data_IF_029566054410
#
_entry.id   IF_029566054410
#
_cell.length_a   1.000
_cell.length_b   1.000
_cell.length_c   1.000
_cell.angle_alpha   90.00
_cell.angle_beta   90.00
_cell.angle_gamma   90.00
#
_symmetry.space_group_name_H-M   'P 1'
#
loop_
_entity.id
_entity.type
_entity.pdbx_description
1 polymer ?
#
# COMPACT_ATOMS: atom_id res chain seq x y z
N UNK A 1 1.13 -0.07 -3.61
CA UNK A 1 2.27 -0.75 -5.19
C UNK A 1 3.03 0.69 -5.39
N UNK A 2 4.37 1.15 -5.91
CA UNK A 2 4.53 2.21 -6.46
C UNK A 2 4.14 2.54 -7.95
N UNK A 3 4.73 1.51 -8.10
CA UNK A 3 4.55 0.80 -9.82
C UNK A 3 3.32 1.02 -10.24
N UNK A 4 2.67 0.10 -9.70
CA UNK A 4 1.11 -0.02 -10.16
C UNK A 4 -0.12 0.85 -10.12
N UNK A 5 0.64 1.79 -8.82
CA UNK A 5 -0.30 2.09 -7.67
C UNK A 5 -2.23 1.70 -7.28
N UNK A 6 -1.62 0.40 -6.95
CA UNK A 6 -2.38 -0.53 -6.60
C UNK A 6 -2.51 -0.35 -5.04
N UNK A 7 -3.80 -0.11 -4.75
CA UNK A 7 -3.63 -0.24 -2.76
C UNK A 7 -3.79 -2.22 -2.83
N UNK A 8 -2.87 -2.61 -2.24
CA UNK A 8 -2.88 -3.53 -1.49
C UNK A 8 -3.29 -4.38 -0.45
N UNK A 9 -3.50 -3.29 0.71
CA UNK A 9 -4.40 -3.34 1.81
C UNK A 9 -4.69 -2.08 2.25
N UNK A 10 -5.56 -2.07 3.24
CA UNK A 10 -6.42 -1.28 4.12
C UNK A 10 -6.87 -1.55 5.33
N UNK A 11 -5.49 -1.33 6.28
CA UNK A 11 -5.49 -1.76 7.73
C UNK A 11 -6.65 -0.95 8.39
N UNK A 12 -7.50 -1.32 9.52
CA UNK A 12 -8.12 0.41 10.11
C UNK A 12 -8.42 -0.24 11.18
N UNK A 13 -8.31 0.62 12.27
CA UNK A 13 -8.29 0.85 13.55
C UNK A 13 -8.33 1.98 14.35
N UNK A 14 -8.44 1.71 15.68
CA UNK A 14 -8.61 2.89 16.85
C UNK A 14 -7.44 3.83 16.45
N UNK A 15 -6.24 3.29 16.80
CA UNK A 15 -4.97 4.02 17.10
C UNK A 15 -3.77 3.22 15.85
N UNK A 16 -3.40 4.17 15.46
CA UNK A 16 -2.24 4.02 14.52
C UNK A 16 -0.74 3.23 14.90
N UNK A 17 -1.05 2.24 15.76
CA UNK A 17 0.08 1.55 16.29
C UNK A 17 1.07 0.89 15.34
N UNK A 18 2.01 0.09 15.86
CA UNK A 18 3.28 -1.07 15.31
C UNK A 18 2.04 -2.26 15.16
N UNK A 19 1.07 -3.02 15.53
CA UNK A 19 -0.03 -4.30 15.73
C UNK A 19 -0.71 -3.54 14.07
N UNK A 20 -1.57 -2.05 14.29
CA UNK A 20 -2.18 -2.01 12.85
C UNK A 20 -1.17 -2.28 11.58
N UNK A 21 0.08 -1.33 12.02
CA UNK A 21 0.97 -1.70 10.36
C UNK A 21 1.55 -2.92 10.22
N UNK A 22 1.31 -3.87 11.41
CA UNK A 22 1.75 -5.03 10.91
C UNK A 22 0.75 -5.99 10.18
N UNK A 23 -0.50 -5.16 10.79
CA UNK A 23 -1.52 -6.41 9.81
C UNK A 23 -2.07 -6.04 8.47
N UNK A 24 -1.54 -4.48 8.26
CA UNK A 24 -1.79 -3.91 6.43
C UNK A 24 -0.52 -4.66 5.86
N UNK A 25 0.56 -5.14 6.54
CA UNK A 25 2.01 -5.25 5.90
C UNK A 25 1.18 -6.96 5.65
N UNK A 26 0.70 -7.79 6.21
CA UNK A 26 0.43 -9.10 6.71
C UNK A 26 -0.46 -9.13 5.24
N UNK A 27 -1.41 -8.32 5.26
CA UNK A 27 -2.55 -7.95 4.32
C UNK A 27 -2.11 -7.90 2.73
N UNK A 28 -1.00 -7.14 2.65
CA UNK A 28 -0.28 -6.71 1.48
C UNK A 28 0.58 -7.88 0.94
N UNK A 29 1.04 -8.70 2.14
CA UNK A 29 1.66 -9.83 1.31
C UNK A 29 0.94 -11.01 1.09
N UNK A 30 -0.43 -11.32 1.48
CA UNK A 30 -1.04 -11.94 1.39
C UNK A 30 -1.86 -11.52 -0.06
N UNK A 31 -2.29 -10.51 -0.35
CA UNK A 31 -2.44 -9.65 -1.30
C UNK A 31 -1.73 -9.95 -2.77
N UNK A 32 0.06 -10.15 -2.31
CA UNK A 32 0.88 -10.60 -3.53
C UNK A 32 0.77 -12.16 -3.51
N UNK A 33 0.04 -13.05 -2.76
CA UNK A 33 0.27 -14.21 -3.19
C UNK A 33 1.07 -15.10 -1.79
N UNK A 34 1.26 -14.06 -1.04
CA UNK A 34 2.09 -14.40 0.42
C UNK A 34 3.38 -14.27 -0.46
N UNK A 35 4.03 -15.15 1.52
CA UNK A 35 5.29 -14.91 1.83
C UNK A 35 6.66 -15.42 0.58
N UNK A 36 5.99 -16.59 0.02
CA UNK A 36 6.72 -17.31 -1.42
C UNK A 36 6.55 -16.47 -2.27
N UNK A 37 5.87 -16.06 -2.39
CA UNK A 37 5.53 -15.15 -3.59
C UNK A 37 6.05 -13.64 -4.01
N UNK A 38 6.77 -12.88 -2.92
CA UNK A 38 7.50 -12.03 -2.63
C UNK A 38 9.14 -12.27 -2.11
N UNK A 39 9.21 -13.60 -1.66
CA UNK A 39 10.54 -13.87 -1.11
C UNK A 39 11.64 -13.53 -2.53
N UNK A 40 12.89 -13.07 -1.87
CA UNK A 40 13.93 -13.10 -2.79
C UNK A 40 15.31 -13.54 -2.10
N UNK A 41 15.31 -14.14 -2.89
CA UNK A 41 17.18 -14.66 -1.85
C UNK A 41 18.02 -13.50 -1.84
N UNK A 42 18.46 -12.41 -2.97
CA UNK A 42 19.28 -11.67 -3.01
C UNK A 42 18.58 -10.33 -2.13
N UNK A 43 19.48 -9.62 -1.37
CA UNK A 43 18.56 -8.60 -0.65
C UNK A 43 18.23 -7.58 -1.84
N UNK A 44 18.96 -7.24 -2.61
CA UNK A 44 18.81 -6.72 -3.77
C UNK A 44 17.74 -6.55 -4.59
N UNK A 45 17.01 -7.52 -4.42
CA UNK A 45 15.89 -7.88 -5.52
C UNK A 45 14.65 -8.36 -4.62
N UNK A 46 14.45 -7.96 -3.04
CA UNK A 46 13.73 -8.00 -1.96
C UNK A 46 13.08 -7.12 -1.81
N UNK A 47 11.47 -6.87 -2.00
CA UNK A 47 10.07 -5.84 -1.82
C UNK A 47 11.00 -4.74 -0.94
N UNK A 48 10.44 -3.78 -1.30
CA UNK A 48 11.20 -2.42 -0.57
C UNK A 48 10.04 -1.86 -0.05
N UNK A 49 9.71 -1.66 1.55
CA UNK A 49 8.49 -1.23 2.03
C UNK A 49 9.33 0.45 2.74
N UNK A 50 8.62 1.60 2.01
CA UNK A 50 9.72 2.75 2.16
C UNK A 50 8.63 3.87 2.52
N UNK A 51 8.63 4.36 3.93
CA UNK A 51 7.85 4.91 4.87
C UNK A 51 9.07 6.15 5.63
N UNK A 52 8.35 7.23 6.27
CA UNK A 52 8.79 8.13 6.99
C UNK A 52 9.21 7.36 8.40
N UNK A 53 9.83 7.82 9.35
CA UNK A 53 10.82 7.58 10.09
C UNK A 53 9.48 7.54 11.61
N UNK A 54 8.16 7.04 11.72
CA UNK A 54 7.19 7.38 12.10
C UNK A 54 7.71 6.23 13.67
N UNK A 55 7.13 6.13 14.59
CA UNK A 55 7.26 5.18 15.91
C UNK A 55 7.36 3.74 15.92
N UNK A 56 5.61 3.99 14.79
CA UNK A 56 5.34 2.79 14.12
C UNK A 56 5.89 2.10 13.13
N UNK A 57 6.82 2.53 12.71
CA UNK A 57 7.56 1.62 11.60
C UNK A 57 8.92 1.93 11.89
N UNK A 58 9.05 2.30 13.21
CA UNK A 58 10.89 1.90 14.32
C UNK A 58 10.41 1.08 14.88
N UNK A 59 9.54 0.96 15.39
CA UNK A 59 8.80 -0.44 16.28
C UNK A 59 9.32 -1.80 16.02
N UNK A 60 10.07 -2.41 17.31
CA UNK A 60 10.65 -3.59 16.96
C UNK A 60 9.69 -4.40 16.65
N UNK A 61 8.72 -5.13 16.93
CA UNK A 61 7.80 -5.69 16.09
C UNK A 61 7.37 -5.52 14.85
N UNK A 62 7.22 -4.53 14.06
CA UNK A 62 7.41 -4.05 12.96
C UNK A 62 8.66 -4.32 12.09
N UNK A 63 9.41 -4.34 12.39
CA UNK A 63 11.35 -4.64 11.74
C UNK A 63 11.58 -5.88 12.06
N UNK A 64 11.05 -6.71 13.01
CA UNK A 64 11.02 -8.19 13.03
C UNK A 64 10.11 -8.64 11.96
N UNK A 65 9.00 -8.18 11.92
CA UNK A 65 8.38 -8.92 10.81
C UNK A 65 8.49 -8.60 9.41
N UNK A 66 9.25 -7.26 9.02
CA UNK A 66 9.17 -7.04 7.58
C UNK A 66 10.45 -8.05 7.26
N UNK A 67 11.50 -8.45 8.51
CA UNK A 67 12.70 -9.16 8.07
C UNK A 67 12.33 -10.85 7.96
N UNK A 68 10.85 -11.23 8.63
CA UNK A 68 10.89 -12.71 8.38
C UNK A 68 9.76 -12.56 7.15
N UNK A 69 9.57 -11.56 6.30
CA UNK A 69 8.88 -11.29 5.36
C UNK A 69 9.58 -11.38 4.39
N UNK A 70 11.00 -11.09 4.19
CA UNK A 70 11.61 -11.03 3.44
C UNK A 70 11.69 -9.73 2.95
N UNK A 71 11.12 -8.55 3.59
CA UNK A 71 10.65 -7.12 2.95
C UNK A 71 12.12 -6.59 3.60
N UNK A 72 12.80 -5.42 3.03
CA UNK A 72 13.63 -4.80 2.88
C UNK A 72 12.77 -3.13 3.21
N UNK A 73 13.07 -2.29 4.60
CA UNK A 73 12.47 -1.39 5.21
C UNK A 73 13.77 0.14 4.51
N UNK A 74 12.84 0.80 3.45
CA UNK A 74 13.70 2.01 3.52
C UNK A 74 12.86 3.00 4.46
N UNK A 75 13.96 4.16 5.23
CA UNK A 75 13.42 4.63 5.37
C UNK A 75 13.57 6.47 4.93
N UNK A 76 12.45 6.89 4.64
CA UNK A 76 13.03 8.55 4.25
C UNK A 76 13.99 9.58 5.07
N UNK A 77 14.86 10.29 4.68
CA UNK A 77 15.61 11.36 5.15
C UNK A 77 14.81 11.95 5.96
N UNK A 78 15.62 12.89 7.20
CA UNK A 78 14.77 13.80 8.62
C UNK A 78 14.20 15.16 7.30
N UNK A 79 13.62 15.66 7.50
CA UNK A 79 13.38 17.24 6.50
C UNK A 79 13.00 16.95 5.01
N UNK A 80 12.93 15.19 4.40
CA UNK A 80 12.44 15.02 3.30
C UNK A 80 11.14 15.39 3.13
N UNK A 81 10.63 15.89 2.33
CA UNK A 81 8.87 15.84 2.03
C UNK A 81 8.71 15.22 0.83
N UNK A 82 9.82 14.97 0.10
CA UNK A 82 9.42 14.46 -0.89
C UNK A 82 8.83 12.93 -1.35
N UNK A 83 10.18 12.08 -0.22
CA UNK A 83 10.09 11.12 0.18
C UNK A 83 8.94 10.13 0.24
N UNK A 84 7.97 11.39 0.60
CA UNK A 84 6.15 10.02 1.26
C UNK A 84 5.37 10.36 0.30
N UNK A 85 5.78 11.11 -0.93
CA UNK A 85 4.80 12.07 -1.98
C UNK A 85 3.65 11.14 -2.38
N UNK A 86 3.84 9.70 -2.95
CA UNK A 86 3.01 9.04 -3.37
C UNK A 86 1.68 8.54 -2.17
N UNK A 87 2.19 8.51 -0.93
CA UNK A 87 1.19 7.56 0.21
C UNK A 87 0.17 9.15 0.33
N UNK A 88 0.96 10.34 0.55
CA UNK A 88 0.32 11.80 0.69
C UNK A 88 -0.71 12.04 -0.27
N UNK A 89 -0.10 11.67 -1.31
CA UNK A 89 -1.42 11.83 -2.69
C UNK A 89 -2.45 11.06 -2.58
N UNK A 90 -2.24 9.54 -1.81
CA UNK A 90 -3.12 8.73 -1.80
C UNK A 90 -4.12 9.36 -0.94
N UNK A 91 -3.99 9.82 0.69
CA UNK A 91 -4.59 10.26 1.38
C UNK A 91 -5.42 11.58 1.30
N UNK A 92 -5.11 12.51 0.42
CA UNK A 92 -5.60 13.89 -0.38
C UNK A 92 -6.25 13.28 -1.10
N UNK A 93 -6.94 11.74 -2.02
CA UNK A 93 -7.32 11.49 -2.58
C UNK A 93 -8.35 11.14 -2.08
N UNK A 94 -8.53 9.77 -0.70
CA UNK A 94 -9.14 9.72 -0.12
C UNK A 94 -9.79 10.82 0.54
N UNK A 95 -9.04 11.69 1.20
CA UNK A 95 -10.06 13.03 1.50
C UNK A 95 -10.58 13.60 1.11
N UNK A 96 -10.25 14.20 -0.63
CA UNK A 96 -10.98 15.05 -1.10
C UNK A 96 -12.50 14.03 -1.90
N UNK A 97 -12.04 12.22 -1.80
CA UNK A 97 -12.97 11.92 -2.91
C UNK A 97 -14.33 11.10 -2.04
N UNK A 98 -13.78 10.96 -0.67
CA UNK A 98 -14.42 9.97 -0.05
C UNK A 98 -14.60 10.88 1.16
N UNK A 99 -14.18 11.33 2.56
CA UNK A 99 -14.28 11.78 3.70
C UNK A 99 -14.79 13.02 3.79
N UNK A 100 -14.75 13.80 3.25
CA UNK A 100 -14.99 15.02 3.37
C UNK A 100 -16.36 15.41 2.42
N UNK A 101 -16.95 14.14 1.98
CA UNK A 101 -17.64 14.53 0.93
C UNK A 101 -19.06 13.90 1.50
N UNK A 102 -18.74 12.69 2.21
CA UNK A 102 -19.78 11.80 3.24
C UNK A 102 -19.68 12.59 4.91
N UNK A 103 -21.39 12.35 5.15
CA UNK A 103 -21.15 12.31 6.88
C UNK A 103 -21.51 10.90 7.14
N UNK A 104 -20.37 10.78 7.91
CA UNK A 104 -21.17 9.01 8.75
C UNK A 104 -21.37 8.92 10.27
N UNK A 105 -22.07 7.96 10.22
CA UNK A 105 -23.38 8.07 11.40
C UNK A 105 -22.13 7.28 12.49
N UNK A 106 -21.40 6.25 11.87
CA UNK A 106 -20.58 6.22 12.66
C UNK A 106 -19.16 5.27 12.38
N UNK A 107 -18.08 4.78 13.03
CA UNK A 107 -16.96 3.90 12.65
C UNK A 107 -17.15 2.84 11.35
N UNK A 108 -18.53 2.38 12.07
CA UNK A 108 -18.55 0.89 10.79
C UNK A 108 -18.49 1.59 9.55
N UNK A 109 -19.76 2.65 9.63
CA UNK A 109 -20.06 3.27 8.42
C UNK A 109 -18.83 3.24 7.55
N UNK A 110 -17.97 4.47 8.06
CA UNK A 110 -16.63 4.72 7.68
C UNK A 110 -16.03 3.56 7.27
N UNK A 111 -15.82 3.11 7.40
CA UNK A 111 -14.65 1.96 7.51
C UNK A 111 -15.11 1.26 6.35
N UNK A 112 -16.43 0.84 6.08
CA UNK A 112 -16.94 0.12 4.85
C UNK A 112 -16.96 0.83 3.68
N UNK A 113 -17.31 2.79 3.50
CA UNK A 113 -17.63 3.19 2.67
C UNK A 113 -15.53 3.08 2.18
N UNK A 114 -14.97 3.36 3.07
CA UNK A 114 -13.70 3.43 2.74
C UNK A 114 -13.17 2.31 2.09
N UNK A 115 -13.45 1.31 2.21
CA UNK A 115 -13.14 0.05 1.93
C UNK A 115 -13.44 -0.47 0.77
N UNK A 116 -14.75 0.21 0.47
CA UNK A 116 -15.18 -0.19 -1.05
C UNK A 116 -14.77 1.08 -1.80
N UNK A 117 -14.36 2.04 -1.20
CA UNK A 117 -13.62 3.01 -2.54
C UNK A 117 -12.43 2.60 -2.66
N UNK A 118 -11.82 2.29 -1.84
CA UNK A 118 -10.15 1.49 -1.72
C UNK A 118 -9.78 0.14 -2.81
N UNK A 119 -11.28 -0.77 -2.39
CA UNK A 119 -11.20 -1.77 -3.27
C UNK A 119 -11.53 -2.06 -4.96
N UNK A 120 -12.87 -1.11 -4.73
CA UNK A 120 -13.51 -1.18 -6.03
C UNK A 120 -13.37 -0.29 -6.95
N UNK A 121 -13.73 1.44 -6.84
CA UNK A 121 -13.50 2.01 -7.04
C UNK A 121 -12.02 2.64 -7.59
N UNK A 122 -11.01 3.00 -6.56
CA UNK A 122 -9.32 3.52 -6.50
C UNK A 122 -8.64 2.33 -7.40
N UNK A 123 -8.68 0.91 -6.77
CA UNK A 123 -8.32 0.35 -7.69
C UNK A 123 -8.65 -0.67 -9.01
N UNK A 124 -10.00 -0.31 -9.35
CA UNK A 124 -10.24 -0.84 -10.56
C UNK A 124 -11.04 0.28 -11.36
N UNK A 125 -11.41 1.79 -11.25
CA UNK A 125 -12.11 2.20 -11.81
C UNK A 125 -11.12 3.43 -11.74
N UNK A 126 -10.35 3.73 -10.85
CA UNK A 126 -9.88 4.94 -10.52
C UNK A 126 -8.50 5.26 -11.14
N UNK A 127 -8.43 6.61 -12.62
CA UNK A 127 -7.33 6.86 -13.58
C UNK A 127 -6.14 7.17 -12.75
N UNK A 128 -4.87 6.62 -12.93
CA UNK A 128 -3.70 7.17 -12.72
C UNK A 128 -3.08 7.83 -13.83
N UNK A 129 -2.48 9.40 -13.91
CA UNK A 129 -1.54 9.58 -14.97
C UNK A 129 -0.06 8.81 -14.35
N UNK A 130 0.19 8.51 -13.92
CA UNK A 130 1.50 7.86 -13.25
C UNK A 130 1.54 6.25 -13.77
N UNK A 131 0.26 6.21 -14.09
CA UNK A 131 0.34 4.37 -14.51
C UNK A 131 -0.40 4.25 -16.12
N UNK A 132 -0.03 5.60 -16.95
CA UNK A 132 -0.27 5.86 -18.18
C UNK A 132 -2.25 5.75 -18.63
N UNK A 133 -2.43 6.16 -17.42
CA UNK A 133 -4.13 6.44 -17.80
C UNK A 133 -5.04 5.45 -17.15
N UNK A 134 -4.76 4.05 -17.22
CA UNK A 134 -5.97 2.96 -16.10
C UNK A 134 -5.54 3.01 -15.18
N UNK A 135 -6.34 2.00 -14.52
CA UNK A 135 -6.82 2.10 -12.98
C UNK A 135 -5.73 0.63 -12.99
N UNK A 136 -5.11 0.75 -11.43
CA UNK A 136 -3.90 0.20 -11.28
C UNK A 136 -4.29 -1.42 -11.40
N UNK A 137 -5.39 -1.91 -11.40
CA UNK A 137 -5.32 -3.50 -11.70
C UNK A 137 -5.33 -3.57 -12.98
N UNK A 138 -6.26 -2.78 -13.89
CA UNK A 138 -5.85 -2.87 -15.17
C UNK A 138 -4.82 -3.12 -15.75
N UNK A 139 -3.88 -1.63 -15.12
CA UNK A 139 -2.39 -1.72 -15.21
C UNK A 139 -1.62 -2.86 -15.12
N UNK A 140 -1.53 -3.54 -14.31
CA UNK A 140 -1.09 -4.72 -14.00
C UNK A 140 -1.28 -5.94 -14.80
N UNK A 141 -2.22 -5.82 -15.20
CA UNK A 141 -3.29 -6.92 -16.00
C UNK A 141 -2.65 -6.63 -17.52
N UNK A 142 -2.58 -5.48 -18.03
CA UNK A 142 -1.54 -4.89 -19.12
C UNK A 142 -0.27 -5.14 -19.21
N UNK A 143 0.34 -4.91 -17.97
CA UNK A 143 1.67 -5.43 -17.89
C UNK A 143 2.07 -6.71 -17.86
N UNK A 144 1.18 -7.37 -17.37
CA UNK A 144 1.47 -8.92 -16.99
C UNK A 144 1.36 -9.55 -19.01
N UNK A 145 0.45 -9.23 -19.46
CA UNK A 145 0.19 -9.55 -21.00
C UNK A 145 1.56 -9.41 -21.97
N UNK A 146 2.24 -8.10 -21.54
CA UNK A 146 3.35 -7.86 -22.42
C UNK A 146 4.84 -7.81 -21.72
N UNK A 147 4.68 -8.71 -21.08
CA UNK A 147 6.26 -9.59 -20.46
C UNK A 147 6.10 -10.93 -21.25
N UNK A 148 7.03 -11.34 -22.29
CA UNK A 148 7.32 -12.78 -22.70
C UNK A 148 7.46 -13.45 -21.41
N UNK A 149 6.65 -14.76 -21.15
CA UNK A 149 7.28 -15.68 -20.49
C UNK A 149 8.73 -16.29 -20.78
N UNK A 150 9.25 -15.65 -19.81
CA UNK A 150 10.84 -16.28 -19.82
C UNK A 150 10.81 -17.80 -19.59
N UNK A 151 11.05 -18.12 -20.74
CA UNK A 151 10.95 -19.18 -21.39
C UNK A 151 12.50 -19.95 -20.02
#
# INVERSE_FOLDING_TARGET
DLYSRRLLAAAMGLHPDADLACAAIKMAVAARGGRQAIWRDEESERVIFHTDRGSTYTANAFTKLCRQLGIRQSMGRVGSCFDNAAAEAFFSSLEWEVLSRNRFHDTIQAQAVVIDWCYTFYNHQRRHSAADGPSPVNYEIRESKTKPEAA
#
